data_IF_539920927152
#
_entry.id   IF_539920927152
#
_cell.length_a   1.000
_cell.length_b   1.000
_cell.length_c   1.000
_cell.angle_alpha   90.00
_cell.angle_beta   90.00
_cell.angle_gamma   90.00
#
_symmetry.space_group_name_H-M   'P 1'
#
loop_
_entity.id
_entity.type
_entity.pdbx_description
1 polymer ?
#
# COMPACT_ATOMS: atom_id res chain seq x y z
N UNK A 1 0.23 -37.04 0.07
CA UNK A 1 -0.13 -35.66 0.17
C UNK A 1 0.83 -35.72 1.81
N UNK A 2 1.29 -35.73 2.42
CA UNK A 2 2.19 -35.92 4.09
C UNK A 2 3.44 -36.10 3.29
N UNK A 3 3.53 -37.42 2.46
CA UNK A 3 5.16 -38.31 1.96
C UNK A 3 5.76 -37.28 0.92
N UNK A 4 5.21 -36.07 0.70
CA UNK A 4 6.35 -34.75 0.16
C UNK A 4 6.90 -34.31 1.39
N UNK A 5 6.57 -34.26 1.95
CA UNK A 5 7.08 -33.00 3.93
C UNK A 5 8.29 -33.81 3.82
N UNK A 6 8.10 -35.40 4.21
CA UNK A 6 9.54 -35.95 4.56
C UNK A 6 10.52 -36.44 3.78
N UNK A 7 9.71 -36.50 2.26
CA UNK A 7 11.04 -36.40 1.27
C UNK A 7 11.51 -35.15 1.10
N UNK A 8 11.36 -34.11 1.13
CA UNK A 8 11.90 -32.92 1.25
C UNK A 8 13.12 -32.51 1.62
N UNK A 9 12.43 -32.98 3.15
CA UNK A 9 13.30 -32.55 4.36
C UNK A 9 14.35 -33.58 3.95
N UNK A 10 14.66 -34.69 3.77
CA UNK A 10 15.58 -35.88 3.42
C UNK A 10 16.79 -35.78 2.69
N UNK A 11 16.03 -34.96 1.82
CA UNK A 11 17.07 -34.64 0.20
C UNK A 11 17.98 -33.59 0.75
N UNK A 12 17.84 -32.92 1.40
CA UNK A 12 18.06 -31.29 1.99
C UNK A 12 18.01 -30.15 0.98
N UNK A 13 16.54 -30.33 0.28
CA UNK A 13 16.04 -29.69 -0.56
C UNK A 13 15.16 -28.42 -0.40
N UNK A 14 15.94 -27.44 0.34
CA UNK A 14 14.43 -26.24 0.52
C UNK A 14 13.58 -26.19 -0.12
N UNK A 15 12.19 -26.36 -0.05
CA UNK A 15 10.86 -25.74 -0.91
C UNK A 15 11.33 -23.95 -1.28
N UNK A 16 11.01 -24.18 -2.64
CA UNK A 16 11.32 -22.56 -3.17
C UNK A 16 10.91 -21.44 -2.58
N UNK A 17 9.28 -21.98 -1.96
CA UNK A 17 8.53 -20.71 -1.27
C UNK A 17 9.20 -20.52 0.24
N UNK A 18 9.82 -21.13 0.81
CA UNK A 18 11.02 -21.16 2.06
C UNK A 18 11.58 -19.81 1.93
N UNK A 19 12.41 -20.43 0.74
CA UNK A 19 13.07 -19.40 -0.09
C UNK A 19 13.25 -18.29 -0.15
N UNK A 20 11.67 -17.88 -0.89
CA UNK A 20 11.45 -16.88 -1.51
C UNK A 20 9.91 -16.08 -0.78
N UNK A 21 9.46 -17.17 0.02
CA UNK A 21 8.46 -16.15 0.94
C UNK A 21 8.82 -15.17 1.81
N UNK A 22 9.76 -15.31 1.91
CA UNK A 22 10.37 -14.23 3.27
C UNK A 22 10.59 -12.97 2.23
N UNK A 23 11.07 -12.64 0.81
CA UNK A 23 11.72 -12.16 0.15
C UNK A 23 10.10 -11.29 -0.65
N UNK A 24 9.10 -12.47 -0.59
CA UNK A 24 7.86 -11.54 -1.07
C UNK A 24 7.05 -10.77 -0.11
N UNK A 25 7.14 -11.55 1.09
CA UNK A 25 6.65 -10.59 1.82
C UNK A 25 7.25 -9.45 2.65
N UNK A 26 8.52 -9.27 2.42
CA UNK A 26 9.34 -8.19 2.37
C UNK A 26 8.74 -6.97 1.77
N UNK A 27 8.86 -7.56 0.42
CA UNK A 27 8.33 -6.72 -0.83
C UNK A 27 7.17 -5.97 -0.73
N UNK A 28 5.95 -6.86 -0.04
CA UNK A 28 4.35 -6.44 -0.04
C UNK A 28 4.15 -5.33 1.25
N UNK A 29 5.39 -5.79 2.18
CA UNK A 29 5.41 -4.96 3.10
C UNK A 29 6.15 -3.53 3.46
N UNK A 30 6.91 -3.37 2.37
CA UNK A 30 7.40 -2.14 1.93
C UNK A 30 6.73 -1.12 0.91
N UNK A 31 6.10 -2.03 0.24
CA UNK A 31 4.46 -1.57 -0.77
C UNK A 31 3.65 -1.20 0.20
N UNK A 32 3.21 -1.72 0.46
CA UNK A 32 1.90 -1.23 2.29
C UNK A 32 2.77 -0.21 2.72
N UNK A 33 3.54 0.11 3.60
CA UNK A 33 3.98 0.57 4.22
C UNK A 33 4.21 2.08 2.98
N UNK A 34 5.11 1.87 2.06
CA UNK A 34 4.99 2.89 0.84
C UNK A 34 3.56 3.89 0.76
N UNK A 35 3.06 3.30 0.23
CA UNK A 35 1.66 3.74 0.33
C UNK A 35 0.93 4.76 1.43
N UNK A 36 1.21 3.93 2.44
CA UNK A 36 0.30 4.60 4.08
C UNK A 36 0.95 5.93 4.04
N UNK A 37 2.36 5.68 3.71
CA UNK A 37 3.73 7.16 3.75
C UNK A 37 3.05 7.86 2.36
N UNK A 38 2.67 7.93 1.21
CA UNK A 38 2.46 8.26 0.03
C UNK A 38 0.90 8.95 0.51
N UNK A 39 0.02 8.20 0.90
CA UNK A 39 -1.30 8.96 1.12
C UNK A 39 -1.18 9.45 2.33
N UNK A 40 -0.59 9.55 3.34
CA UNK A 40 -0.34 11.08 4.09
C UNK A 40 0.47 11.79 3.78
N UNK A 41 1.21 11.89 3.05
CA UNK A 41 2.02 13.05 2.45
C UNK A 41 1.04 13.87 1.35
N UNK A 42 0.47 13.32 0.83
CA UNK A 42 -0.81 13.89 -0.23
C UNK A 42 -1.81 14.78 0.70
N UNK A 43 -1.95 14.54 1.97
CA UNK A 43 -3.05 14.81 2.71
C UNK A 43 -2.36 16.13 3.13
N UNK A 44 -1.00 16.06 3.92
CA UNK A 44 0.07 17.07 4.54
C UNK A 44 -0.19 18.00 3.15
N UNK A 45 0.71 17.40 2.16
CA UNK A 45 1.04 18.42 0.82
C UNK A 45 -0.13 19.21 0.66
N UNK A 46 -1.47 18.89 0.43
CA UNK A 46 -2.89 19.46 0.18
C UNK A 46 -3.46 20.33 1.16
N UNK A 47 -3.15 19.82 2.25
CA UNK A 47 -3.97 20.46 3.55
C UNK A 47 -2.64 21.63 4.23
N UNK A 48 -1.69 21.13 3.95
CA UNK A 48 -0.25 22.28 4.79
C UNK A 48 -0.32 23.35 3.60
N UNK A 49 -0.73 23.18 2.24
CA UNK A 49 -0.91 24.13 1.30
C UNK A 49 -2.06 25.42 1.76
N UNK A 50 -2.92 24.93 2.37
CA UNK A 50 -4.30 25.84 2.51
C UNK A 50 -4.19 25.64 4.09
N UNK A 51 -3.45 25.71 4.58
CA UNK A 51 -3.36 26.17 6.46
C UNK A 51 -4.42 25.62 6.64
N UNK A 52 -5.08 24.16 6.37
CA UNK A 52 -5.96 23.20 7.29
C UNK A 52 -5.24 22.20 8.02
N UNK A 53 -6.02 21.87 8.77
CA UNK A 53 -5.91 20.77 10.20
C UNK A 53 -5.42 19.41 9.30
N UNK A 54 -4.07 18.96 9.22
CA UNK A 54 -3.79 18.04 9.22
C UNK A 54 -4.47 17.09 9.79
N UNK A 55 -4.05 16.63 11.25
CA UNK A 55 -4.43 15.62 12.17
C UNK A 55 -5.79 15.41 12.59
N UNK A 56 -6.53 17.04 12.69
CA UNK A 56 -7.77 16.27 13.22
C UNK A 56 -8.91 16.49 12.43
N UNK A 57 -9.23 16.70 11.22
CA UNK A 57 -9.70 17.26 10.46
C UNK A 57 -10.47 15.65 9.79
N UNK A 58 -10.88 14.90 9.81
CA UNK A 58 -11.59 13.91 9.19
C UNK A 58 -11.65 14.11 7.22
N UNK A 59 -10.84 12.58 6.62
CA UNK A 59 -11.34 12.36 5.69
C UNK A 59 -12.67 12.49 5.04
N UNK A 60 -13.12 13.49 4.20
CA UNK A 60 -14.28 13.60 3.57
C UNK A 60 -14.43 14.10 2.05
N UNK A 61 -15.37 13.47 1.11
CA UNK A 61 -15.68 13.85 0.33
C UNK A 61 -15.91 15.84 0.20
N UNK A 62 -15.14 16.27 -0.81
CA UNK A 62 -15.30 17.65 -1.12
C UNK A 62 -16.58 18.45 -1.73
N UNK A 63 -17.65 17.49 -2.08
CA UNK A 63 -18.67 17.76 -2.78
C UNK A 63 -19.61 17.73 -1.79
N UNK A 64 -20.11 16.33 -1.45
CA UNK A 64 -21.13 15.63 -0.39
C UNK A 64 -20.73 15.91 1.03
N UNK A 65 -19.83 16.43 1.41
CA UNK A 65 -19.00 16.03 2.58
C UNK A 65 -19.27 14.77 3.23
N UNK A 66 -19.57 13.71 2.60
CA UNK A 66 -19.90 12.28 3.20
C UNK A 66 -18.64 12.13 3.63
N UNK A 67 -18.13 11.13 4.75
CA UNK A 67 -17.06 11.01 5.49
C UNK A 67 -16.79 9.61 4.74
N UNK A 68 -15.34 9.61 4.76
CA UNK A 68 -14.89 8.52 4.04
C UNK A 68 -14.33 6.66 5.01
N UNK A 69 -15.04 6.26 4.81
CA UNK A 69 -15.26 4.87 5.54
C UNK A 69 -13.85 4.22 5.57
N UNK A 70 -12.97 4.06 6.85
CA UNK A 70 -11.53 3.37 6.76
C UNK A 70 -11.20 2.46 5.37
N UNK A 71 -12.16 1.53 5.18
CA UNK A 71 -12.14 0.30 4.19
C UNK A 71 -11.88 1.33 2.80
N UNK A 72 -12.16 2.72 2.52
CA UNK A 72 -12.27 3.45 1.04
C UNK A 72 -10.97 4.15 1.34
N UNK A 73 -10.45 4.41 2.69
CA UNK A 73 -9.10 5.33 2.75
C UNK A 73 -7.86 4.17 2.78
N UNK A 74 -8.68 2.90 2.50
CA UNK A 74 -7.07 2.16 2.23
C UNK A 74 -5.75 2.34 1.17
N UNK A 75 -4.44 3.02 1.36
CA UNK A 75 -3.93 3.12 0.27
C UNK A 75 -4.00 2.08 -1.00
N UNK A 76 -4.50 2.83 -2.69
CA UNK A 76 -4.60 2.10 -4.09
C UNK A 76 -5.92 1.09 -3.87
N UNK A 77 -6.36 0.22 -2.83
CA UNK A 77 -7.32 -0.41 -2.81
C UNK A 77 -8.70 0.45 -2.51
N UNK A 78 -8.57 1.49 -1.92
CA UNK A 78 -9.81 2.27 -1.55
C UNK A 78 -10.20 2.94 -2.97
N UNK A 79 -9.16 3.43 -4.00
CA UNK A 79 -9.77 4.03 -5.14
C UNK A 79 -9.80 2.93 -6.13
N UNK A 80 -9.54 1.73 -6.12
CA UNK A 80 -9.59 0.78 -7.09
C UNK A 80 -11.31 0.30 -6.88
N UNK A 81 -11.33 -0.19 -5.20
CA UNK A 81 -12.75 -0.59 -4.79
C UNK A 81 -13.86 0.64 -5.31
N UNK A 82 -13.46 1.83 -4.89
CA UNK A 82 -14.38 2.62 -5.71
C UNK A 82 -14.78 3.03 -7.05
N UNK A 83 -14.01 2.50 -7.74
CA UNK A 83 -13.88 2.65 -9.44
C UNK A 83 -13.38 3.75 -9.82
N UNK A 84 -12.85 4.86 -8.67
CA UNK A 84 -12.18 6.35 -8.75
C UNK A 84 -13.44 7.10 -8.75
N UNK A 85 -14.27 6.73 -8.14
CA UNK A 85 -15.87 7.70 -7.52
C UNK A 85 -16.14 7.85 -6.03
N UNK A 86 -16.19 8.88 -5.48
CA UNK A 86 -17.05 8.60 -4.21
C UNK A 86 -18.31 7.89 -3.91
N UNK A 87 -18.37 7.16 -3.32
CA UNK A 87 -19.12 5.92 -2.91
C UNK A 87 -20.67 7.09 -2.68
N UNK A 88 -20.58 7.88 -2.05
CA UNK A 88 -22.30 8.62 -1.76
C UNK A 88 -22.46 9.37 -3.16
N UNK A 89 -22.03 10.56 -3.64
CA UNK A 89 -22.41 11.08 -4.32
C UNK A 89 -21.66 10.94 -6.06
N UNK A 90 -21.00 9.81 -6.31
CA UNK A 90 -20.34 9.68 -7.58
C UNK A 90 -19.48 10.66 -8.21
N UNK A 91 -19.18 11.36 -7.06
CA UNK A 91 -18.11 12.53 -7.96
C UNK A 91 -16.56 12.23 -8.40
N UNK A 92 -16.27 12.06 -9.30
CA UNK A 92 -14.99 11.29 -9.83
C UNK A 92 -13.99 12.23 -8.86
N UNK A 93 -12.82 10.90 -8.34
CA UNK A 93 -11.76 10.99 -7.00
C UNK A 93 -10.65 11.49 -8.42
N UNK A 94 -10.04 12.41 -7.56
CA UNK A 94 -9.09 12.40 -9.29
C UNK A 94 -8.03 11.59 -9.23
N UNK A 95 -7.48 10.87 -10.23
CA UNK A 95 -6.40 9.80 -10.55
C UNK A 95 -5.41 10.26 -9.85
N UNK A 96 -4.87 11.60 -9.66
CA UNK A 96 -3.41 12.03 -8.88
C UNK A 96 -3.16 11.34 -7.64
N UNK A 97 -4.65 10.78 -6.63
CA UNK A 97 -4.33 10.77 -5.61
C UNK A 97 -4.52 9.38 -5.98
N UNK A 98 -4.59 8.37 -6.32
CA UNK A 98 -4.41 6.92 -7.16
C UNK A 98 -2.80 6.66 -7.10
N UNK A 99 -2.24 7.98 -8.43
CA UNK A 99 -0.89 7.53 -9.11
C UNK A 99 0.26 8.01 -7.97
N UNK A 100 -0.44 9.02 -6.88
CA UNK A 100 0.54 8.96 -5.90
C UNK A 100 0.92 8.37 -4.98
N UNK A 101 0.19 7.52 -4.17
CA UNK A 101 -0.15 6.47 -3.74
C UNK A 101 0.97 4.96 -4.07
N UNK A 102 0.60 4.97 -5.57
CA UNK A 102 0.86 3.84 -5.93
C UNK A 102 3.30 4.31 -6.52
N UNK A 103 3.14 5.67 -6.92
CA UNK A 103 4.37 6.29 -6.56
C UNK A 103 5.13 5.73 -5.07
N UNK A 104 4.68 5.80 -4.47
CA UNK A 104 5.36 6.13 -2.94
C UNK A 104 5.67 3.96 -2.66
N UNK A 105 4.34 3.75 -2.71
CA UNK A 105 4.15 2.40 -2.82
C UNK A 105 5.50 1.38 -3.21
N UNK A 106 5.41 1.54 -4.70
CA UNK A 106 6.39 1.37 -6.11
C UNK A 106 8.06 1.74 -5.29
N UNK A 107 7.99 3.15 -4.62
CA UNK A 107 9.60 3.75 -4.69
C UNK A 107 9.98 2.88 -3.06
N UNK A 108 9.20 2.84 -2.48
CA UNK A 108 9.83 2.11 -1.25
C UNK A 108 10.02 0.60 -1.51
N UNK A 109 9.08 -0.19 -2.06
CA UNK A 109 9.27 -1.47 -2.49
C UNK A 109 10.53 -2.09 -3.20
N UNK A 110 11.09 -0.80 -3.96
CA UNK A 110 12.36 -1.03 -4.64
C UNK A 110 13.47 -0.54 -4.18
N UNK A 111 13.31 0.87 -3.63
CA UNK A 111 14.92 0.92 -2.17
C UNK A 111 14.68 -0.45 -1.03
N UNK A 112 13.33 -0.82 -0.65
CA UNK A 112 13.64 -1.63 0.30
C UNK A 112 13.96 -2.86 0.33
N UNK A 113 13.82 -3.26 -1.11
CA UNK A 113 14.38 -4.68 -1.78
C UNK A 113 15.81 -4.41 -2.37
N UNK A 114 16.68 -3.12 -2.70
CA UNK A 114 17.38 -3.06 -2.70
C UNK A 114 18.47 -2.92 -1.55
N UNK A 115 18.35 -2.28 -0.77
CA UNK A 115 18.81 -2.27 0.06
C UNK A 115 18.72 -3.85 1.55
N UNK A 116 17.99 -4.57 1.51
CA UNK A 116 17.54 -6.04 1.75
C UNK A 116 18.61 -6.75 0.59
N UNK A 117 18.44 -6.30 -0.44
CA UNK A 117 19.29 -7.49 -1.43
C UNK A 117 20.71 -7.55 -1.06
N UNK A 118 21.33 -5.94 -0.46
CA UNK A 118 22.70 -6.06 0.09
C UNK A 118 23.24 -6.06 1.41
N UNK A 119 22.12 -6.15 2.46
CA UNK A 119 22.61 -6.88 3.75
C UNK A 119 22.38 -8.27 3.91
N UNK A 120 21.47 -9.39 3.14
CA UNK A 120 21.76 -10.74 3.09
C UNK A 120 22.96 -11.33 2.08
N UNK A 121 23.92 -10.10 1.25
CA UNK A 121 24.72 -11.15 0.57
C UNK A 121 26.17 -10.92 1.09
#
# INVERSE_FOLDING_TARGET
MFDWFDNAFVLGETPWWLESGPWLAAALWFFAVGGCVGSFLNVVALRGARGEDVVFRPSGCPVCGGRIRARHNLPILGYLMLGGRCYDCRTPIPIRYFLWELAFAVLFAVVGMWGAGHYFR
#
